data_IF_046854164973
#
_entry.id   IF_046854164973
#
_cell.length_a   1.000
_cell.length_b   1.000
_cell.length_c   1.000
_cell.angle_alpha   90.00
_cell.angle_beta   90.00
_cell.angle_gamma   90.00
#
_symmetry.space_group_name_H-M   'P 1'
#
loop_
_entity.id
_entity.type
_entity.pdbx_description
1 polymer ?
#
# COMPACT_ATOMS: atom_id res chain seq x y z
N UNK A 1 -24.23 -2.51 -19.94
CA UNK A 1 -23.52 -4.33 -19.09
C UNK A 1 -23.07 -3.69 -17.65
N UNK A 2 -23.56 -3.53 -17.02
CA UNK A 2 -23.09 -3.37 -15.84
C UNK A 2 -22.71 -4.58 -15.60
N UNK A 3 -21.28 -4.68 -15.49
CA UNK A 3 -20.38 -5.81 -14.82
C UNK A 3 -21.06 -6.09 -13.41
N UNK A 4 -20.85 -7.03 -12.48
CA UNK A 4 -21.12 -7.56 -11.25
C UNK A 4 -20.21 -7.06 -10.94
N UNK A 5 -19.83 -5.97 -10.07
CA UNK A 5 -18.73 -5.48 -9.08
C UNK A 5 -18.99 -6.36 -8.18
N UNK A 6 -17.44 -7.13 -8.62
CA UNK A 6 -16.85 -8.39 -7.55
C UNK A 6 -16.34 -7.78 -6.58
N UNK A 7 -17.48 -7.40 -5.53
CA UNK A 7 -17.54 -6.73 -4.57
C UNK A 7 -16.26 -7.64 -3.53
N UNK A 8 -15.74 -8.79 -3.16
CA UNK A 8 -15.01 -9.17 -2.98
C UNK A 8 -14.14 -9.06 -3.41
N UNK A 9 -13.55 -8.88 -4.31
CA UNK A 9 -12.02 -8.75 -5.44
C UNK A 9 -12.10 -6.74 -4.63
N UNK A 10 -12.96 -6.57 -5.07
CA UNK A 10 -12.69 -4.93 -4.39
C UNK A 10 -12.59 -4.88 -3.17
N UNK A 11 -12.82 -5.35 -2.24
CA UNK A 11 -12.33 -5.23 -1.06
C UNK A 11 -11.42 -6.05 -0.47
N UNK A 12 -10.82 -7.05 -0.95
CA UNK A 12 -9.39 -7.27 -0.86
C UNK A 12 -8.37 -6.07 -1.44
N UNK A 13 -8.48 -5.95 -2.90
CA UNK A 13 -8.04 -5.10 -3.82
C UNK A 13 -7.62 -3.75 -2.41
N UNK A 14 -8.76 -2.87 -2.39
CA UNK A 14 -8.61 -1.81 -1.35
C UNK A 14 -7.52 -2.06 0.00
N UNK A 15 -7.97 -3.69 0.77
CA UNK A 15 -7.49 -3.84 1.97
C UNK A 15 -5.88 -3.69 1.43
N UNK A 16 -4.95 -4.52 0.72
CA UNK A 16 -4.10 -4.74 0.37
C UNK A 16 -3.46 -3.13 0.01
N UNK A 17 -4.49 -2.17 -0.79
CA UNK A 17 -3.85 -1.12 -1.50
C UNK A 17 -3.61 0.46 -0.11
N UNK A 18 -4.51 -0.18 0.75
CA UNK A 18 -4.50 0.58 2.56
C UNK A 18 -3.28 0.40 3.46
N UNK A 19 -3.05 -1.22 3.14
CA UNK A 19 -2.03 -1.63 3.81
C UNK A 19 -0.94 -0.75 3.43
N UNK A 20 -0.47 -1.55 1.82
CA UNK A 20 0.98 -0.42 1.19
C UNK A 20 1.00 0.88 1.67
N UNK A 21 -0.32 1.35 1.46
CA UNK A 21 -0.12 2.92 1.37
C UNK A 21 0.04 3.45 2.96
N UNK A 22 -0.10 2.77 3.80
CA UNK A 22 0.19 2.47 5.24
C UNK A 22 1.46 2.80 5.68
N UNK A 23 1.75 1.13 5.15
CA UNK A 23 3.58 1.04 5.35
C UNK A 23 4.29 2.12 4.84
N UNK A 24 3.99 2.80 3.51
CA UNK A 24 4.35 3.42 3.10
C UNK A 24 4.31 4.65 3.39
N UNK A 25 3.50 5.33 4.09
CA UNK A 25 3.09 6.52 4.96
C UNK A 25 4.33 6.48 6.05
N UNK A 26 4.06 5.44 6.89
CA UNK A 26 4.75 4.91 8.28
C UNK A 26 6.74 5.05 7.84
N UNK A 27 6.94 4.53 7.02
CA UNK A 27 8.14 4.89 6.44
C UNK A 27 8.73 5.88 5.85
N UNK A 28 7.70 6.61 4.99
CA UNK A 28 8.05 8.26 5.06
C UNK A 28 8.27 9.22 5.95
N UNK A 29 7.37 9.03 7.18
CA UNK A 29 6.86 9.45 7.96
C UNK A 29 8.66 9.10 8.81
N UNK A 30 9.32 8.11 9.33
CA UNK A 30 10.56 7.49 9.92
C UNK A 30 11.92 8.31 9.36
N UNK A 31 11.52 8.30 7.57
CA UNK A 31 12.50 8.76 6.83
C UNK A 31 12.62 10.14 7.16
N UNK A 32 11.57 10.80 7.12
CA UNK A 32 11.38 12.51 7.28
C UNK A 32 11.97 12.87 8.67
N UNK A 33 12.46 12.28 9.79
CA UNK A 33 12.83 12.48 11.15
C UNK A 33 11.37 12.68 11.99
N UNK A 34 10.03 12.48 11.65
CA UNK A 34 8.82 12.73 12.22
C UNK A 34 8.38 12.11 13.52
N UNK A 35 8.85 10.84 13.10
CA UNK A 35 8.93 9.36 14.09
C UNK A 35 10.11 9.18 14.40
N UNK A 36 10.34 8.84 16.23
CA UNK A 36 11.64 8.05 16.18
C UNK A 36 11.62 6.58 16.05
N UNK A 37 11.84 6.55 14.54
CA UNK A 37 11.89 4.84 14.34
C UNK A 37 12.88 4.77 13.20
N UNK A 38 13.63 3.54 13.23
CA UNK A 38 14.92 2.98 13.04
C UNK A 38 15.17 3.61 11.32
N UNK A 39 15.59 4.01 10.78
CA UNK A 39 15.87 4.65 9.32
C UNK A 39 16.22 3.44 8.46
N UNK A 40 16.97 2.33 8.68
CA UNK A 40 16.93 1.22 8.13
C UNK A 40 15.26 0.17 7.92
N UNK A 41 14.77 -0.11 9.05
CA UNK A 41 13.26 -0.16 9.02
C UNK A 41 12.25 0.95 8.26
N UNK A 42 12.76 2.17 8.54
CA UNK A 42 11.97 3.22 7.50
C UNK A 42 11.89 3.24 6.21
N UNK A 43 13.10 2.75 5.31
CA UNK A 43 13.30 2.62 4.39
C UNK A 43 12.84 1.29 3.57
N UNK A 44 12.91 0.26 4.85
CA UNK A 44 12.66 -0.98 4.04
C UNK A 44 10.67 -0.61 4.17
N UNK A 45 10.33 -0.08 4.94
CA UNK A 45 8.69 0.07 5.15
C UNK A 45 8.10 0.84 3.68
N UNK A 46 8.94 1.92 3.62
CA UNK A 46 9.02 2.80 2.43
C UNK A 46 8.53 1.69 1.28
N UNK A 47 9.57 1.25 0.98
CA UNK A 47 10.03 0.56 -0.35
C UNK A 47 8.88 -0.74 -0.16
N UNK A 48 9.00 -1.31 1.30
CA UNK A 48 7.50 -2.78 0.49
C UNK A 48 6.09 -2.28 0.47
N UNK A 49 6.36 -0.83 1.18
CA UNK A 49 4.65 -0.29 0.96
C UNK A 49 4.09 0.43 -0.41
N UNK A 50 5.14 0.74 -1.17
CA UNK A 50 5.66 1.27 -2.72
C UNK A 50 5.62 0.15 -3.37
N UNK A 51 5.99 -1.02 -3.23
CA UNK A 51 5.72 -2.53 -3.63
C UNK A 51 4.42 -2.81 -3.68
N UNK A 52 4.05 -2.78 -2.41
CA UNK A 52 2.54 -3.26 -2.41
C UNK A 52 1.46 -2.58 -3.29
N UNK A 53 1.66 -0.96 -3.25
CA UNK A 53 0.68 -0.35 -3.97
C UNK A 53 0.76 -0.61 -5.37
N UNK A 54 1.87 -0.64 -5.86
CA UNK A 54 2.57 -0.71 -7.43
C UNK A 54 1.79 -2.47 -7.80
N UNK A 55 1.74 -3.26 -6.82
CA UNK A 55 1.35 -4.44 -7.09
C UNK A 55 0.07 -4.65 -7.03
N UNK A 56 -1.02 -3.90 -6.35
CA UNK A 56 -1.93 -3.81 -6.70
C UNK A 56 -2.78 -3.01 -7.81
N UNK A 57 -2.40 -2.40 -8.55
CA UNK A 57 -2.39 -2.01 -9.76
C UNK A 57 -1.87 -2.60 -10.79
N UNK A 58 -0.65 -3.13 -10.76
CA UNK A 58 -0.32 -4.41 -12.20
C UNK A 58 -0.99 -5.30 -12.26
N UNK A 59 -0.96 -5.84 -10.72
CA UNK A 59 -1.81 -7.63 -10.68
C UNK A 59 -3.06 -7.38 -10.45
N UNK A 60 -3.49 -6.57 -9.57
CA UNK A 60 -5.02 -6.99 -9.17
C UNK A 60 -5.96 -5.80 -10.13
N UNK A 61 -5.23 -5.29 -11.29
CA UNK A 61 -5.94 -4.02 -12.28
C UNK A 61 -6.44 -2.81 -11.05
N UNK A 62 -6.26 -2.59 -10.18
CA UNK A 62 -6.13 -1.39 -9.13
C UNK A 62 -7.13 -1.81 -7.92
N UNK A 63 -7.16 -0.42 -7.01
CA UNK A 63 -7.85 -0.72 -6.09
C UNK A 63 -9.53 -0.46 -5.85
N UNK A 64 -9.43 -0.59 -7.03
CA UNK A 64 -11.06 0.35 -7.60
C UNK A 64 -11.38 -0.92 -9.13
#
# INVERSE_FOLDING_TARGET
MFESVDTLGTIRNLGVYAIGVGLAAVGALGLADAIDFSIVLSGAFFVLGLALVVAVHEFFGGPI
#
